data_IF_945685336972
#
_entry.id   IF_945685336972
#
_cell.length_a   1.000
_cell.length_b   1.000
_cell.length_c   1.000
_cell.angle_alpha   90.00
_cell.angle_beta   90.00
_cell.angle_gamma   90.00
#
_symmetry.space_group_name_H-M   'P 1'
#
loop_
_entity.id
_entity.type
_entity.pdbx_description
1 polymer ?
#
# COMPACT_ATOMS: atom_id res chain seq x y z
N UNK A 1 -20.51 6.15 -7.64
CA UNK A 1 -19.16 6.61 -8.33
C UNK A 1 -18.00 6.49 -7.93
N UNK A 2 -16.88 6.80 -9.00
CA UNK A 2 -15.50 6.13 -9.58
C UNK A 2 -14.81 7.33 -7.91
N UNK A 3 -13.99 6.30 -7.27
CA UNK A 3 -13.24 6.96 -6.21
C UNK A 3 -12.17 8.09 -6.22
N UNK A 4 -12.10 8.50 -5.64
CA UNK A 4 -10.79 9.83 -5.58
C UNK A 4 -9.23 9.11 -5.60
N UNK A 5 -9.10 7.86 -5.34
CA UNK A 5 -7.85 7.17 -5.30
C UNK A 5 -8.15 6.18 -6.79
N UNK A 6 -8.79 5.68 -7.31
CA UNK A 6 -8.82 4.83 -8.49
C UNK A 6 -8.68 5.89 -9.53
N UNK A 7 -9.41 7.37 -9.66
CA UNK A 7 -8.94 8.34 -10.45
C UNK A 7 -8.12 9.26 -10.67
N UNK A 8 -7.12 8.98 -9.36
CA UNK A 8 -5.84 9.74 -8.94
C UNK A 8 -4.81 8.96 -9.91
N UNK A 9 -5.10 7.62 -9.23
CA UNK A 9 -3.53 7.04 -9.74
C UNK A 9 -4.19 6.28 -11.32
N UNK A 10 -4.96 6.48 -11.72
CA UNK A 10 -5.52 5.76 -13.26
C UNK A 10 -4.85 7.80 -14.36
N UNK A 11 -4.74 8.43 -13.39
CA UNK A 11 -4.63 9.82 -14.44
C UNK A 11 -2.88 9.83 -14.48
N UNK A 12 -2.46 9.10 -13.04
CA UNK A 12 -0.57 9.06 -13.25
C UNK A 12 -0.40 7.72 -14.36
N UNK A 13 -1.02 6.90 -14.45
CA UNK A 13 -0.91 5.85 -15.79
C UNK A 13 -0.96 6.46 -17.02
N UNK A 14 -2.63 7.44 -17.30
CA UNK A 14 -2.61 7.46 -18.47
C UNK A 14 -1.33 8.70 -19.37
N UNK A 15 -0.57 9.50 -17.96
CA UNK A 15 0.22 10.39 -18.15
C UNK A 15 1.89 9.63 -18.60
N UNK A 16 1.13 8.05 -18.58
CA UNK A 16 2.71 6.93 -18.63
C UNK A 16 3.83 7.88 -17.57
N UNK A 17 3.44 7.64 -16.94
CA UNK A 17 4.42 7.29 -15.45
C UNK A 17 4.60 6.13 -14.48
N UNK A 18 4.99 5.83 -14.46
CA UNK A 18 5.36 4.28 -13.26
C UNK A 18 4.45 5.11 -12.14
N UNK A 19 3.66 4.30 -11.52
CA UNK A 19 3.06 4.48 -9.95
C UNK A 19 3.90 3.85 -8.72
N UNK A 20 4.46 5.12 -7.96
CA UNK A 20 5.04 4.90 -7.15
C UNK A 20 4.32 4.91 -5.63
N UNK A 21 4.34 4.16 -4.54
CA UNK A 21 3.65 3.70 -3.33
C UNK A 21 4.70 3.33 -2.54
N UNK A 22 4.91 4.57 -1.59
CA UNK A 22 6.07 3.26 -0.14
C UNK A 22 5.13 3.62 0.67
N UNK A 23 5.49 2.22 1.71
CA UNK A 23 4.86 2.11 2.68
C UNK A 23 5.42 2.48 3.82
N UNK A 24 4.79 3.01 4.54
CA UNK A 24 5.41 3.78 6.20
C UNK A 24 4.75 2.91 7.46
N UNK A 25 5.73 2.65 8.52
CA UNK A 25 4.64 2.24 9.56
C UNK A 25 4.39 3.50 10.72
N UNK A 26 3.12 4.19 11.45
CA UNK A 26 2.90 4.89 11.70
C UNK A 26 3.40 4.47 13.18
N UNK A 27 4.32 5.80 13.70
CA UNK A 27 4.97 5.63 14.69
C UNK A 27 6.77 5.00 14.73
N UNK A 28 6.79 4.81 13.83
CA UNK A 28 7.94 3.92 13.58
C UNK A 28 8.87 5.46 13.08
N UNK A 29 9.11 6.26 13.62
CA UNK A 29 9.67 7.38 13.64
C UNK A 29 10.16 8.17 15.08
N UNK A 30 12.00 8.15 14.83
CA UNK A 30 12.24 9.16 16.11
C UNK A 30 11.85 9.55 17.19
N UNK A 31 10.57 10.53 16.95
CA UNK A 31 9.62 10.81 17.56
C UNK A 31 8.52 10.66 17.65
N UNK A 32 8.25 8.88 17.34
CA UNK A 32 6.98 7.92 17.66
C UNK A 32 6.40 9.02 16.37
N UNK A 33 4.71 8.70 16.87
CA UNK A 33 3.83 9.59 16.04
C UNK A 33 3.87 10.75 15.76
N UNK A 34 4.30 11.39 16.76
CA UNK A 34 4.84 12.93 16.28
C UNK A 34 5.60 13.55 15.02
N UNK A 35 6.49 12.47 14.68
CA UNK A 35 7.37 12.59 13.28
C UNK A 35 6.57 11.80 11.97
N UNK A 36 5.07 11.32 12.00
CA UNK A 36 4.53 10.84 10.92
C UNK A 36 4.57 12.05 9.81
N UNK A 37 3.93 13.19 10.10
CA UNK A 37 3.95 14.22 9.30
C UNK A 37 5.18 14.42 8.43
N UNK A 38 6.49 14.47 9.37
CA UNK A 38 7.83 14.73 8.68
C UNK A 38 7.66 13.47 7.22
N UNK A 39 7.57 12.34 7.95
CA UNK A 39 7.91 11.50 7.12
C UNK A 39 7.04 11.42 5.54
N UNK A 40 5.89 12.08 5.62
CA UNK A 40 4.84 11.65 4.80
C UNK A 40 5.80 13.48 3.72
N UNK A 41 5.94 13.96 4.19
CA UNK A 41 6.27 15.38 3.82
C UNK A 41 7.59 14.73 3.05
N UNK A 42 8.34 13.89 3.78
CA UNK A 42 9.53 13.72 2.73
C UNK A 42 9.34 13.27 1.66
N UNK A 43 8.59 12.34 1.74
CA UNK A 43 7.87 11.28 0.23
C UNK A 43 6.80 12.42 -0.77
N UNK A 44 6.24 13.27 -0.12
CA UNK A 44 5.70 14.05 -0.73
C UNK A 44 6.39 14.91 -2.07
N UNK A 45 7.57 15.49 -0.79
CA UNK A 45 8.32 16.16 -1.76
C UNK A 45 9.52 15.49 -2.81
N UNK A 46 9.13 14.03 -2.66
CA UNK A 46 9.98 13.06 -3.60
C UNK A 46 9.21 12.78 -4.71
N UNK A 47 7.87 13.20 -4.72
CA UNK A 47 6.62 13.24 -5.93
C UNK A 47 6.13 12.09 -5.78
N UNK A 48 5.93 11.16 -4.89
CA UNK A 48 5.27 9.45 -4.60
C UNK A 48 4.00 10.12 -5.27
N UNK A 49 3.02 8.57 -5.74
CA UNK A 49 1.66 9.06 -6.36
C UNK A 49 0.62 8.98 -5.06
N UNK A 50 1.17 7.90 -3.93
CA UNK A 50 0.05 7.87 -2.77
C UNK A 50 0.93 7.34 -1.53
N UNK A 51 0.75 7.45 -0.45
CA UNK A 51 1.81 7.12 0.71
C UNK A 51 0.70 5.47 1.46
N UNK A 52 1.35 4.51 1.68
CA UNK A 52 0.59 3.38 2.49
C UNK A 52 1.45 3.52 3.83
N UNK A 53 0.40 3.98 4.77
CA UNK A 53 0.88 4.06 6.02
C UNK A 53 0.10 2.16 7.15
N UNK A 54 1.27 1.71 7.35
CA UNK A 54 0.72 0.72 8.08
C UNK A 54 0.12 0.68 9.65
N UNK A 55 -0.85 0.56 9.96
CA UNK A 55 -1.22 0.20 11.49
C UNK A 55 -0.48 -0.95 12.42
N UNK A 56 0.58 0.17 13.43
CA UNK A 56 0.81 -0.90 14.29
C UNK A 56 -0.15 -2.45 14.82
N UNK A 57 0.61 -3.72 14.59
CA UNK A 57 -0.60 -4.23 15.26
C UNK A 57 0.31 -5.42 15.78
N UNK A 58 -0.35 -6.48 16.81
CA UNK A 58 0.31 -7.09 17.91
C UNK A 58 0.60 -8.52 16.95
N UNK A 59 -0.27 -8.77 15.89
CA UNK A 59 -0.32 -10.32 15.54
C UNK A 59 -0.67 -10.57 13.54
N UNK A 60 0.73 -9.68 12.88
CA UNK A 60 0.32 -9.40 11.87
C UNK A 60 0.42 -10.49 10.74
N UNK A 61 -0.15 -10.77 10.37
CA UNK A 61 -0.17 -12.45 9.16
C UNK A 61 0.49 -12.39 7.36
N UNK A 62 0.63 -11.08 7.50
CA UNK A 62 0.74 -10.35 6.10
C UNK A 62 2.63 -9.50 6.11
N UNK A 63 3.24 -9.49 7.22
CA UNK A 63 4.04 -8.38 7.23
C UNK A 63 5.56 -9.44 7.48
N UNK A 64 6.64 -8.69 6.57
CA UNK A 64 7.83 -9.64 6.43
C UNK A 64 8.74 -8.76 7.86
N UNK A 65 9.61 -9.37 8.12
CA UNK A 65 10.24 -9.09 9.41
C UNK A 65 10.83 -8.07 9.63
N UNK A 66 10.95 -6.99 8.51
CA UNK A 66 11.20 -5.33 9.08
C UNK A 66 10.15 -4.65 9.39
N UNK A 67 8.96 -5.25 8.69
CA UNK A 67 7.46 -4.28 8.65
C UNK A 67 7.02 -4.74 10.41
N UNK A 68 7.53 -6.04 10.48
CA UNK A 68 6.40 -6.59 11.90
C UNK A 68 7.85 -6.05 13.19
N UNK A 69 8.96 -5.85 12.83
CA UNK A 69 10.11 -5.33 13.86
C UNK A 69 9.15 -3.46 14.39
N UNK A 70 9.47 -2.98 12.89
CA UNK A 70 8.52 -1.41 13.20
C UNK A 70 7.29 -1.30 13.25
N UNK A 71 6.68 -2.40 13.42
CA UNK A 71 5.57 -2.30 14.12
C UNK A 71 5.65 -2.86 15.46
N UNK A 72 6.75 -3.23 15.97
CA UNK A 72 6.27 -4.21 17.61
C UNK A 72 7.61 -2.44 18.03
N UNK A 73 7.98 -1.77 17.65
CA UNK A 73 8.74 -0.78 17.90
C UNK A 73 7.90 0.28 18.20
N UNK A 74 6.78 0.47 17.48
CA UNK A 74 5.41 1.60 17.22
C UNK A 74 4.37 0.91 18.49
N UNK A 75 4.30 -0.08 18.36
CA UNK A 75 3.59 -0.82 20.06
C UNK A 75 4.12 0.00 20.67
N UNK A 76 5.76 -0.54 21.30
CA UNK A 76 6.53 -0.22 22.37
C UNK A 76 6.29 1.83 22.92
N UNK A 77 5.71 2.22 22.06
CA UNK A 77 5.58 3.49 22.39
C UNK A 77 4.07 3.86 22.56
N UNK A 78 3.57 3.19 22.62
CA UNK A 78 2.11 3.19 23.10
C UNK A 78 1.25 3.52 21.52
N UNK A 79 1.32 3.51 20.48
CA UNK A 79 1.01 4.00 19.27
C UNK A 79 -0.27 3.16 19.25
N UNK A 80 -1.41 3.72 19.08
CA UNK A 80 -2.48 3.12 18.86
C UNK A 80 -3.55 3.43 17.81
N UNK A 81 -4.19 2.45 16.88
CA UNK A 81 -4.99 2.67 16.09
C UNK A 81 -6.05 4.48 15.69
N UNK A 82 -6.36 4.55 17.72
CA UNK A 82 -6.89 5.71 17.51
C UNK A 82 -5.95 7.02 17.88
N UNK A 83 -4.88 6.98 18.41
CA UNK A 83 -4.31 7.77 17.70
C UNK A 83 -3.75 7.83 16.89
N UNK A 84 -3.47 6.99 15.48
CA UNK A 84 -3.36 7.52 14.00
C UNK A 84 -4.32 8.32 13.68
N UNK A 85 -5.46 7.75 13.91
CA UNK A 85 -6.80 8.49 13.28
C UNK A 85 -6.62 9.83 13.71
N UNK A 86 -6.60 10.42 14.88
CA UNK A 86 -6.45 11.35 15.59
C UNK A 86 -5.84 12.43 14.68
N UNK A 87 -4.60 11.29 14.83
CA UNK A 87 -3.01 12.49 14.33
C UNK A 87 -3.19 12.79 12.36
N UNK A 88 -4.15 11.88 11.86
CA UNK A 88 -4.45 12.02 10.69
C UNK A 88 -5.60 12.98 10.28
N UNK A 89 -6.17 13.94 11.60
CA UNK A 89 -6.88 14.62 11.44
C UNK A 89 -6.39 16.34 11.19
N UNK A 90 -4.85 16.34 12.06
CA UNK A 90 -4.12 17.46 12.13
C UNK A 90 -3.84 18.04 11.07
N UNK A 91 -3.76 17.31 9.87
CA UNK A 91 -2.93 17.60 8.80
C UNK A 91 -3.42 17.19 7.34
N UNK A 92 -3.96 17.92 6.65
CA UNK A 92 -4.19 17.22 4.91
C UNK A 92 -2.56 17.19 4.65
N UNK A 93 -2.54 16.31 3.54
CA UNK A 93 -1.75 15.31 2.38
C UNK A 93 -1.86 16.30 1.27
N UNK A 94 -0.82 16.03 0.61
CA UNK A 94 -1.13 16.43 -1.36
C UNK A 94 -1.01 15.37 -1.72
N UNK A 95 -1.30 14.15 -1.29
CA UNK A 95 -1.29 12.78 -2.05
C UNK A 95 -2.20 12.08 -1.69
N UNK A 96 -2.90 11.08 -1.53
CA UNK A 96 -3.69 10.08 -1.53
C UNK A 96 -2.95 9.39 -0.35
N UNK A 97 -3.27 9.16 0.77
CA UNK A 97 -2.87 8.13 2.10
C UNK A 97 -4.28 7.00 2.01
N UNK A 98 -3.15 5.01 1.65
CA UNK A 98 -3.53 4.47 1.96
C UNK A 98 -3.21 3.84 3.26
N UNK A 99 -4.29 3.21 3.78
CA UNK A 99 -4.33 2.71 5.13
C UNK A 99 -3.91 1.53 4.90
N UNK A 100 -3.72 0.63 5.55
CA UNK A 100 -2.64 -1.41 5.82
C UNK A 100 -3.35 -0.89 7.09
N UNK A 101 -3.97 -2.34 7.40
CA UNK A 101 -4.42 -2.58 8.95
C UNK A 101 -4.97 -3.90 8.72
N UNK A 102 -5.15 -4.93 10.07
CA UNK A 102 -6.03 -6.23 10.14
C UNK A 102 -7.37 -5.79 10.81
N UNK A 103 -8.49 -6.64 10.19
CA UNK A 103 -9.33 -7.09 10.53
C UNK A 103 -10.08 -6.58 11.96
N UNK A 104 -9.36 -7.32 12.84
CA UNK A 104 -9.44 -6.97 14.51
C UNK A 104 -9.01 -5.60 14.43
N UNK A 105 -8.35 -5.22 14.47
CA UNK A 105 -8.06 -3.10 14.87
C UNK A 105 -9.29 -2.32 14.49
N UNK A 106 -9.58 -2.77 13.43
CA UNK A 106 -10.93 -2.27 12.39
C UNK A 106 -12.12 -2.79 13.38
N UNK A 107 -12.58 -4.05 13.52
CA UNK A 107 -13.71 -4.21 14.62
C UNK A 107 -13.68 -3.84 15.63
N UNK A 108 -12.27 -3.83 16.89
CA UNK A 108 -12.49 -3.30 18.01
C UNK A 108 -12.61 -1.69 18.05
N UNK A 109 -12.16 -1.26 17.10
CA UNK A 109 -12.79 0.39 16.70
C UNK A 109 -14.02 0.92 16.64
N UNK A 110 -14.93 -0.11 15.73
CA UNK A 110 -15.78 -0.04 15.64
C UNK A 110 -16.13 0.40 13.91
N UNK A 111 -16.32 -0.55 13.05
CA UNK A 111 -16.22 -0.40 11.88
C UNK A 111 -17.24 1.24 11.09
N UNK A 112 -18.24 0.91 11.70
CA UNK A 112 -19.17 2.31 11.02
C UNK A 112 -18.43 3.79 11.54
N UNK A 113 -17.13 3.68 12.52
CA UNK A 113 -16.78 4.71 13.43
C UNK A 113 -15.31 5.13 12.34
N UNK A 114 -14.93 3.66 12.60
CA UNK A 114 -13.54 3.35 11.75
C UNK A 114 -13.43 4.76 10.30
N UNK A 115 -14.45 3.97 9.75
CA UNK A 115 -14.52 4.23 7.84
C UNK A 115 -15.62 5.81 8.36
N UNK A 116 -15.93 6.49 9.22
CA UNK A 116 -16.52 7.64 9.27
C UNK A 116 -15.35 8.58 9.64
N UNK A 117 -14.47 8.13 10.59
CA UNK A 117 -13.11 9.11 10.92
C UNK A 117 -12.60 8.80 10.24
N UNK A 118 -11.90 8.21 9.54
CA UNK A 118 -11.18 8.19 8.01
C UNK A 118 -11.55 9.01 7.09
N UNK A 119 -13.05 9.03 6.41
CA UNK A 119 -13.77 9.72 5.69
C UNK A 119 -12.90 11.40 5.57
N UNK A 120 -13.03 12.13 6.99
CA UNK A 120 -12.34 13.29 7.16
C UNK A 120 -11.31 13.59 6.98
N UNK A 121 -10.25 12.42 6.66
CA UNK A 121 -8.84 12.40 6.45
C UNK A 121 -8.48 12.87 5.21
N UNK A 122 -7.35 12.77 4.63
CA UNK A 122 -6.59 12.34 3.40
C UNK A 122 -6.53 10.62 3.05
N UNK A 123 -7.03 9.85 3.87
CA UNK A 123 -7.31 8.34 3.58
C UNK A 123 -8.57 8.10 2.88
N UNK A 124 -7.90 7.83 1.64
CA UNK A 124 -8.45 7.28 0.04
C UNK A 124 -8.73 5.66 -0.32
N UNK A 125 -7.48 5.17 0.50
CA UNK A 125 -7.53 3.82 0.30
C UNK A 125 -7.47 2.36 1.91
N UNK A 126 -7.98 1.42 1.88
CA UNK A 126 -7.72 0.92 2.78
C UNK A 126 -7.38 -0.55 1.99
N UNK A 127 -6.49 -1.69 2.72
CA UNK A 127 -6.02 -2.84 2.14
C UNK A 127 -5.81 -3.18 4.06
N UNK A 128 -6.80 -4.52 3.64
CA UNK A 128 -6.86 -5.66 4.78
C UNK A 128 -6.46 -6.45 4.93
N UNK A 129 -5.64 -7.11 5.02
CA UNK A 129 -4.99 -8.35 4.21
C UNK A 129 -5.50 -9.76 4.21
N UNK A 130 -5.76 -9.48 6.06
CA UNK A 130 -6.90 -10.69 6.83
C UNK A 130 -8.33 -10.79 6.39
N UNK A 131 -8.75 -9.89 5.44
CA UNK A 131 -9.96 -9.80 5.26
C UNK A 131 -10.37 -10.44 3.70
N UNK A 132 -11.06 -11.72 3.57
CA UNK A 132 -11.19 -12.09 2.15
C UNK A 132 -12.17 -11.88 1.37
N UNK A 133 -12.37 -11.76 0.37
CA UNK A 133 -13.35 -10.88 -0.62
C UNK A 133 -14.61 -11.80 -0.27
N UNK A 134 -14.91 -13.04 0.47
CA UNK A 134 -15.95 -14.02 0.79
C UNK A 134 -16.78 -12.84 2.04
N UNK A 135 -15.84 -11.48 2.76
CA UNK A 135 -16.21 -11.64 3.73
C UNK A 135 -16.19 -10.03 3.57
N UNK A 136 -16.15 -9.32 2.66
CA UNK A 136 -15.88 -8.26 2.48
C UNK A 136 -17.42 -7.38 2.39
N UNK A 137 -18.07 -8.02 2.64
CA UNK A 137 -19.30 -7.54 3.78
C UNK A 137 -19.50 -7.03 4.77
N UNK A 138 -18.40 -7.23 5.53
CA UNK A 138 -18.01 -7.04 6.41
C UNK A 138 -17.83 -5.44 6.83
N UNK A 139 -17.53 -4.75 6.16
CA UNK A 139 -16.99 -3.66 5.69
C UNK A 139 -17.47 -2.68 5.01
N UNK A 140 -17.97 -3.20 3.65
CA UNK A 140 -18.17 -2.66 2.19
C UNK A 140 -19.43 -1.90 2.21
N UNK A 141 -20.38 -2.03 3.17
CA UNK A 141 -22.19 -1.27 3.73
C UNK A 141 -21.32 -0.04 4.30
N UNK A 142 -20.24 0.10 4.80
CA UNK A 142 -19.95 1.40 5.09
C UNK A 142 -19.13 2.22 4.09
N UNK A 143 -18.12 1.46 3.66
CA UNK A 143 -17.33 2.42 2.54
C UNK A 143 -18.49 2.44 1.46
N UNK A 144 -19.63 1.97 0.99
CA UNK A 144 -20.39 2.55 -0.39
C UNK A 144 -20.61 3.76 -0.08
N UNK A 145 -20.98 4.57 0.63
CA UNK A 145 -21.26 5.88 0.58
C UNK A 145 -20.04 6.69 0.62
N UNK A 146 -18.42 6.06 0.98
CA UNK A 146 -17.74 6.89 1.68
C UNK A 146 -16.50 7.21 0.44
N UNK A 147 -15.56 7.57 0.58
CA UNK A 147 -14.57 8.24 -0.59
C UNK A 147 -13.62 7.42 -0.60
N UNK A 148 -13.41 6.12 0.27
CA UNK A 148 -12.47 5.44 0.78
C UNK A 148 -12.86 4.12 -0.41
N UNK A 149 -12.00 3.49 -0.99
CA UNK A 149 -11.60 2.84 -1.79
C UNK A 149 -11.25 1.42 -1.14
N UNK A 150 -11.93 0.28 -1.09
CA UNK A 150 -11.43 -1.07 -0.23
C UNK A 150 -10.60 -1.40 -1.83
N UNK A 151 -8.97 -1.41 -1.26
CA UNK A 151 -8.17 -2.30 -2.11
C UNK A 151 -8.01 -3.82 -2.01
N UNK A 152 -8.11 -4.48 -3.60
CA UNK A 152 -8.12 -6.06 -3.54
C UNK A 152 -6.36 -6.26 -3.39
N UNK A 153 -6.32 -7.93 -2.76
CA UNK A 153 -5.26 -8.06 -2.74
C UNK A 153 -5.36 -9.33 -3.56
N UNK A 154 -4.65 -9.30 -4.96
CA UNK A 154 -4.45 -10.59 -6.21
C UNK A 154 -3.01 -11.27 -5.59
N UNK A 155 -3.13 -12.55 -5.06
CA UNK A 155 -2.02 -13.16 -5.09
C UNK A 155 -1.11 -13.74 -6.71
N UNK A 156 0.04 -14.10 -7.01
CA UNK A 156 0.33 -14.32 -8.47
C UNK A 156 0.00 -15.95 -8.19
N UNK A 157 0.20 -16.62 -7.06
CA UNK A 157 -0.69 -17.92 -7.08
C UNK A 157 -2.22 -18.38 -7.72
N UNK A 158 -2.97 -17.23 -7.10
CA UNK A 158 -4.31 -17.42 -7.61
C UNK A 158 -4.89 -17.84 -8.88
N UNK A 159 -5.61 -19.13 -8.93
CA UNK A 159 -6.49 -18.83 -10.34
C UNK A 159 -7.16 -18.10 -11.47
N UNK A 160 -6.70 -17.78 -12.79
CA UNK A 160 -7.36 -16.91 -13.91
C UNK A 160 -8.59 -16.83 -13.33
N UNK A 161 -9.59 -17.52 -12.81
CA UNK A 161 -11.36 -16.99 -13.22
C UNK A 161 -11.16 -16.50 -11.67
N UNK A 162 -10.44 -17.14 -10.35
CA UNK A 162 -10.51 -16.30 -9.43
C UNK A 162 -9.86 -14.73 -9.06
N UNK A 163 -8.92 -14.86 -10.27
CA UNK A 163 -8.11 -13.41 -10.06
C UNK A 163 -9.11 -12.57 -11.22
N UNK A 164 -10.22 -12.74 -11.83
CA UNK A 164 -11.10 -12.09 -12.83
C UNK A 164 -12.25 -11.64 -11.56
N UNK A 165 -13.00 -12.78 -10.98
CA UNK A 165 -14.06 -11.92 -9.83
C UNK A 165 -13.06 -11.04 -8.84
N UNK A 166 -11.88 -11.27 -8.60
CA UNK A 166 -11.17 -10.57 -7.18
C UNK A 166 -11.20 -8.58 -8.49
N UNK A 167 -11.18 -8.85 -9.33
CA UNK A 167 -10.53 -7.36 -10.52
C UNK A 167 -11.92 -6.63 -10.65
N UNK A 168 -13.13 -7.53 -10.31
CA UNK A 168 -14.39 -6.93 -11.04
C UNK A 168 -14.87 -6.39 -10.39
N UNK A 169 -15.20 -4.97 -11.26
CA UNK A 169 -15.87 -3.94 -9.84
C UNK A 169 -14.47 -3.38 -8.75
N UNK A 170 -13.55 -4.00 -8.89
CA UNK A 170 -12.77 -3.01 -8.03
C UNK A 170 -12.03 -1.36 -7.91
N UNK A 171 -11.78 -1.27 -6.49
CA UNK A 171 -11.49 0.66 -6.27
C UNK A 171 -9.97 0.27 -6.30
N UNK A 172 -10.10 2.00 -6.24
CA UNK A 172 -8.39 2.11 -6.10
C UNK A 172 -7.62 1.45 -6.54
N UNK A 173 -6.61 0.45 -6.60
CA UNK A 173 -5.83 -0.12 -7.29
C UNK A 173 -5.80 -1.52 -7.43
N UNK A 174 -5.38 -2.48 -8.06
CA UNK A 174 -5.27 -3.94 -7.61
C UNK A 174 -3.80 -4.09 -7.31
N UNK A 175 -3.64 -4.93 -5.50
CA UNK A 175 -2.57 -4.96 -4.83
C UNK A 175 -1.85 -6.22 -5.58
N UNK A 176 -0.77 -6.69 -6.51
CA UNK A 176 -0.17 -7.57 -6.82
C UNK A 176 0.76 -8.16 -6.25
N UNK A 177 0.19 -9.30 -4.59
CA UNK A 177 1.11 -10.03 -4.07
C UNK A 177 1.77 -10.82 -4.60
N UNK A 178 3.40 -10.79 -5.02
CA UNK A 178 4.24 -11.59 -4.61
C UNK A 178 4.60 -12.46 -3.91
N UNK A 179 4.30 -13.75 -3.79
CA UNK A 179 4.90 -14.84 -2.16
C UNK A 179 6.27 -15.06 -2.84
N UNK A 180 7.13 -14.47 -1.65
CA UNK A 180 8.81 -14.90 -1.53
C UNK A 180 8.85 -15.97 -0.73
N UNK A 181 7.92 -16.74 -0.66
CA UNK A 181 7.82 -18.66 -0.10
C UNK A 181 8.72 -19.44 -0.92
N UNK A 182 9.04 -19.33 -2.09
CA UNK A 182 9.83 -20.11 -2.93
C UNK A 182 11.48 -19.69 -2.86
N UNK A 183 12.29 -19.37 -2.29
CA UNK A 183 13.69 -19.64 -2.30
C UNK A 183 14.30 -20.48 -2.80
N UNK A 184 14.56 -20.98 -3.88
CA UNK A 184 15.58 -22.01 -4.32
C UNK A 184 15.40 -22.66 -5.45
N UNK A 185 13.97 -21.98 -6.50
CA UNK A 185 13.70 -22.00 -7.87
C UNK A 185 14.14 -20.96 -8.77
N UNK A 186 15.69 -21.03 -8.79
CA UNK A 186 16.68 -20.56 -9.91
C UNK A 186 15.92 -20.49 -11.50
N UNK A 187 15.64 -18.84 -12.29
CA UNK A 187 15.95 -18.69 -13.28
C UNK A 187 14.14 -18.67 -14.06
N UNK A 188 13.38 -19.93 -13.82
CA UNK A 188 11.97 -19.76 -14.87
C UNK A 188 11.05 -18.65 -14.04
N UNK A 189 11.18 -19.10 -12.37
CA UNK A 189 9.93 -18.21 -11.32
C UNK A 189 10.23 -16.47 -11.97
N UNK A 190 11.21 -16.02 -12.46
CA UNK A 190 10.96 -14.82 -12.77
C UNK A 190 10.07 -14.28 -13.94
N UNK A 191 10.27 -15.42 -14.64
CA UNK A 191 9.74 -15.33 -16.29
C UNK A 191 8.07 -15.33 -15.84
N UNK A 192 7.95 -16.45 -15.39
CA UNK A 192 6.71 -16.67 -15.25
C UNK A 192 5.92 -15.87 -13.89
N UNK A 193 6.22 -15.09 -13.28
CA UNK A 193 5.95 -14.12 -12.16
C UNK A 193 5.55 -12.72 -13.31
N UNK A 194 6.53 -12.26 -14.14
CA UNK A 194 6.36 -11.48 -15.44
C UNK A 194 5.09 -11.52 -16.30
N UNK A 195 5.08 -13.12 -16.29
CA UNK A 195 4.03 -12.89 -17.61
C UNK A 195 3.00 -12.83 -16.37
N UNK A 196 2.45 -13.19 -15.38
CA UNK A 196 1.28 -13.10 -14.62
C UNK A 196 1.35 -12.03 -14.61
N UNK A 197 2.06 -11.23 -13.80
CA UNK A 197 1.73 -9.49 -13.71
C UNK A 197 0.95 -9.13 -15.17
N UNK A 198 1.79 -9.15 -15.69
CA UNK A 198 1.38 -8.49 -17.71
C UNK A 198 0.28 -8.92 -18.12
N UNK A 199 -0.29 -10.17 -17.80
CA UNK A 199 -1.76 -11.05 -18.08
C UNK A 199 -2.74 -10.20 -16.55
N UNK A 200 -2.30 -10.06 -15.76
CA UNK A 200 -3.29 -9.35 -14.91
C UNK A 200 -3.60 -7.85 -14.96
N UNK A 201 -2.27 -7.03 -15.68
CA UNK A 201 -2.29 -5.87 -15.67
C UNK A 201 -3.33 -5.56 -17.35
N UNK A 202 -3.19 -6.65 -18.08
CA UNK A 202 -4.12 -6.34 -19.37
C UNK A 202 -5.07 -6.75 -18.95
N UNK A 203 -5.82 -7.48 -18.18
CA UNK A 203 -7.35 -7.50 -17.81
C UNK A 203 -7.83 -6.74 -16.59
N UNK A 204 -7.12 -6.14 -16.01
CA UNK A 204 -7.17 -5.06 -14.91
C UNK A 204 -7.73 -3.42 -15.88
N UNK A 205 -9.00 -3.36 -15.20
CA UNK A 205 -9.57 -2.14 -15.25
C UNK A 205 -8.88 -1.01 -14.82
N UNK A 206 -8.22 -0.77 -14.05
CA UNK A 206 -7.41 -0.18 -12.69
C UNK A 206 -6.08 -0.39 -12.50
N UNK A 207 -5.25 0.73 -12.28
CA UNK A 207 -4.26 0.50 -11.95
C UNK A 207 -3.63 -0.97 -11.15
N UNK A 208 -2.50 -1.56 -11.57
CA UNK A 208 -1.76 -2.86 -11.26
C UNK A 208 -0.55 -2.82 -10.21
N UNK A 209 -0.60 -2.64 -8.81
CA UNK A 209 0.72 -2.03 -8.51
C UNK A 209 1.32 -3.16 -7.64
N UNK A 210 2.78 -3.39 -8.25
CA UNK A 210 3.17 -5.05 -7.76
C UNK A 210 3.84 -4.78 -6.25
N UNK A 211 3.34 -5.45 -5.32
CA UNK A 211 4.00 -5.48 -3.65
C UNK A 211 4.91 -6.30 -3.30
N UNK A 212 6.17 -6.18 -3.38
CA UNK A 212 6.95 -7.19 -2.51
C UNK A 212 8.34 -7.23 -3.51
N UNK A 213 8.93 -7.54 -2.78
CA UNK A 213 10.60 -7.80 -3.78
C UNK A 213 11.36 -6.56 -4.41
N UNK A 214 11.11 -5.04 -4.15
CA UNK A 214 11.31 -4.07 -5.05
C UNK A 214 12.32 -3.72 -3.63
N UNK A 215 14.15 -3.80 -4.23
CA UNK A 215 14.59 -2.73 -3.16
C UNK A 215 15.60 -2.19 -3.85
N UNK A 216 16.09 -2.11 -5.77
CA UNK A 216 16.27 -1.39 -6.26
C UNK A 216 15.69 -0.89 -7.37
N UNK A 217 16.55 -0.18 -8.22
CA UNK A 217 16.14 0.66 -9.30
C UNK A 217 15.60 -0.06 -10.37
N UNK A 218 16.54 -1.00 -10.46
CA UNK A 218 16.36 -2.13 -11.23
C UNK A 218 15.11 -3.16 -11.86
N UNK A 219 14.42 -3.22 -10.12
CA UNK A 219 13.49 -3.48 -9.30
C UNK A 219 12.47 -2.78 -10.39
N UNK A 220 12.36 -1.78 -9.95
CA UNK A 220 11.39 -0.39 -10.57
C UNK A 220 11.11 -0.78 -12.20
N UNK A 221 12.14 -0.64 -12.43
CA UNK A 221 12.13 -0.66 -13.98
C UNK A 221 11.94 -1.78 -14.27
N UNK A 222 11.80 -2.98 -13.84
CA UNK A 222 11.13 -4.64 -14.04
C UNK A 222 9.73 -4.83 -14.10
N UNK A 223 9.61 -4.56 -12.75
CA UNK A 223 8.14 -4.21 -12.87
C UNK A 223 7.11 -3.14 -13.65
N UNK A 224 7.34 -1.62 -13.13
CA UNK A 224 6.87 -0.99 -14.17
C UNK A 224 7.13 -1.63 -16.00
N UNK A 225 7.48 -2.50 -16.32
CA UNK A 225 7.68 -2.97 -17.27
C UNK A 225 6.51 -4.07 -17.54
N UNK A 226 5.65 -4.58 -16.61
CA UNK A 226 5.28 -5.35 -16.84
C UNK A 226 3.30 -5.29 -16.06
N UNK A 227 4.01 -4.04 -14.64
CA UNK A 227 2.69 -3.76 -14.00
C UNK A 227 1.99 -2.16 -13.89
N UNK A 228 1.86 -1.45 -13.42
CA UNK A 228 1.36 -0.37 -13.34
C UNK A 228 2.48 0.87 -12.49
N UNK A 229 2.54 0.40 -11.36
CA UNK A 229 3.53 0.89 -10.84
C UNK A 229 4.07 -0.23 -9.53
N UNK A 230 4.59 0.31 -8.42
CA UNK A 230 5.61 -0.46 -7.39
C UNK A 230 4.90 0.10 -5.74
N UNK A 231 5.01 -0.85 -5.16
CA UNK A 231 4.63 -0.70 -3.48
C UNK A 231 6.37 -1.04 -2.82
N UNK A 232 6.88 -0.30 -2.22
CA UNK A 232 8.02 0.05 -1.42
C UNK A 232 7.59 -0.17 0.08
N UNK A 233 7.39 -1.37 0.28
CA UNK A 233 7.39 -1.78 2.37
C UNK A 233 9.10 -1.68 2.83
N UNK A 234 9.64 -2.42 2.81
CA UNK A 234 10.61 -3.11 3.72
C UNK A 234 12.48 -2.52 3.35
N UNK A 235 11.95 -1.55 2.35
CA UNK A 235 13.28 -1.15 1.62
C UNK A 235 13.75 0.58 2.12
N UNK A 236 12.20 1.51 2.17
CA UNK A 236 11.50 2.52 2.42
C UNK A 236 11.92 2.33 4.45
N UNK A 237 11.01 1.10 5.40
CA UNK A 237 10.93 0.94 6.53
C UNK A 237 12.71 1.38 6.80
N UNK A 238 13.10 0.33 6.52
CA UNK A 238 14.43 -0.10 6.98
C UNK A 238 14.95 1.28 6.71
N UNK A 239 15.69 1.85 5.49
CA UNK A 239 16.50 3.14 5.14
C UNK A 239 16.07 4.39 6.25
N UNK A 240 14.42 4.21 6.42
CA UNK A 240 14.45 5.72 7.19
C UNK A 240 14.32 5.10 8.47
N UNK A 241 14.20 4.20 9.29
CA UNK A 241 14.77 3.46 10.58
C UNK A 241 16.49 3.97 10.65
N UNK A 242 17.20 3.61 9.41
CA UNK A 242 18.74 3.31 9.68
C UNK A 242 18.74 5.45 9.68
N UNK A 243 17.93 6.04 9.54
CA UNK A 243 17.99 8.08 9.46
C UNK A 243 18.78 8.02 8.00
N UNK A 244 18.71 7.26 7.11
CA UNK A 244 18.88 7.50 5.49
C UNK A 244 17.84 8.15 4.63
N UNK A 245 17.23 9.10 5.22
CA UNK A 245 16.39 10.27 4.23
C UNK A 245 16.69 10.94 2.69
N UNK A 246 17.98 10.80 3.17
CA UNK A 246 18.61 11.63 1.48
C UNK A 246 18.75 10.30 0.75
N UNK A 247 19.17 9.11 1.10
CA UNK A 247 18.96 8.07 0.43
C UNK A 247 17.33 7.40 0.03
N UNK A 248 16.69 7.28 0.58
CA UNK A 248 15.34 7.22 0.78
C UNK A 248 14.71 8.53 -0.50
N UNK A 249 14.60 9.60 -0.37
CA UNK A 249 14.38 10.94 -1.43
C UNK A 249 14.87 10.55 -2.42
N UNK A 250 16.33 10.01 -2.89
CA UNK A 250 16.71 9.95 -4.19
C UNK A 250 16.35 8.75 -4.45
N UNK A 251 15.65 7.41 -4.14
CA UNK A 251 15.01 6.86 -4.25
C UNK A 251 13.67 6.15 -5.25
N UNK A 252 13.24 6.81 -3.92
CA UNK A 252 11.13 7.67 -4.03
C UNK A 252 11.35 8.41 -5.29
N UNK A 253 12.18 9.37 -5.64
CA UNK A 253 12.27 10.54 -6.62
C UNK A 253 12.84 9.96 -8.24
N UNK A 254 13.21 8.21 -8.35
CA UNK A 254 13.81 7.73 -9.35
C UNK A 254 12.42 7.08 -9.72
N UNK A 255 12.03 6.39 -8.61
CA UNK A 255 10.57 5.42 -9.34
C UNK A 255 9.52 6.29 -9.34
N UNK A 256 9.40 7.76 -8.66
CA UNK A 256 8.22 8.24 -8.74
C UNK A 256 8.15 8.84 -10.02
N UNK A 257 9.50 9.56 -10.73
CA UNK A 257 9.58 10.34 -11.97
C UNK A 257 10.28 8.94 -13.00
N UNK A 258 9.83 7.89 -12.90
CA UNK A 258 10.00 6.64 -14.31
C UNK A 258 8.72 6.90 -15.17
N UNK A 259 9.70 6.86 -16.55
CA UNK A 259 8.57 6.95 -17.62
C UNK A 259 8.28 5.84 -17.97
N UNK A 260 7.40 4.96 -18.24
CA UNK A 260 7.00 3.90 -19.41
C UNK A 260 7.05 4.63 -21.10
#
# INVERSE_FOLDING_TARGET
MTKTLTKHLQAIKDSKRGIFVPYIMAGDHAKGLDGLFETIALLENSGVSAIEVGIPWSDPVADGPVIELAGQLSLAKDVTLTAIIKKLHEQKTQVPLVIMTYINPVYQYGIEAFVKDLAETSVKGLIIPDLPDEHADFITPYLKDSDIALVPLVSLTTGIDRQKQLIDGAEGFIYAVAINGVTGKTGNYRDDLDKHLANLTAHADIPVLTGFGVSTEEDIKRFNAVSDGVIVGSKIVRDLHDGKEEEVAEFVTFGSHFEK
#
